data_IF_022400958249
#
_entry.id   IF_022400958249
#
_cell.length_a   1.000
_cell.length_b   1.000
_cell.length_c   1.000
_cell.angle_alpha   90.00
_cell.angle_beta   90.00
_cell.angle_gamma   90.00
#
_symmetry.space_group_name_H-M   'P 1'
#
loop_
_entity.id
_entity.type
_entity.pdbx_description
1 polymer ?
#
# COMPACT_ATOMS: atom_id res chain seq x y z
N UNK A 1 19.74 -18.28 9.12
CA UNK A 1 18.42 -17.63 9.71
C UNK A 1 19.00 -15.96 8.79
N UNK A 2 18.02 -16.36 7.28
CA UNK A 2 18.13 -14.74 6.39
C UNK A 2 17.10 -14.06 7.25
N UNK A 3 16.84 -12.86 7.65
CA UNK A 3 16.05 -11.55 8.07
C UNK A 3 16.02 -10.41 6.96
N UNK A 4 16.66 -11.15 5.40
CA UNK A 4 15.96 -10.03 4.51
C UNK A 4 14.92 -10.29 4.17
N UNK A 5 14.36 -9.05 3.23
CA UNK A 5 13.12 -9.18 2.31
C UNK A 5 13.48 -9.39 1.15
N UNK A 6 12.80 -10.68 0.93
CA UNK A 6 12.51 -11.17 -0.50
C UNK A 6 12.68 -9.77 -1.63
N UNK A 7 13.58 -10.16 -2.69
CA UNK A 7 13.11 -9.44 -4.04
C UNK A 7 11.86 -8.69 -4.00
N UNK A 8 10.75 -9.70 -4.15
CA UNK A 8 9.24 -9.50 -4.43
C UNK A 8 8.83 -8.33 -3.39
N UNK A 9 8.82 -8.41 -2.12
CA UNK A 9 8.58 -7.92 -0.87
C UNK A 9 9.13 -6.26 -1.01
N UNK A 10 10.78 -6.26 -1.63
CA UNK A 10 11.64 -5.10 -1.42
C UNK A 10 10.57 -4.29 -2.88
N UNK A 11 10.51 -4.90 -3.54
CA UNK A 11 9.71 -4.11 -4.72
C UNK A 11 8.21 -3.70 -4.42
N UNK A 12 7.70 -4.91 -3.85
CA UNK A 12 6.05 -4.09 -3.58
C UNK A 12 6.75 -3.02 -2.29
N UNK A 13 7.63 -3.14 -1.35
CA UNK A 13 7.97 -2.00 -0.44
C UNK A 13 8.02 -0.17 -1.17
N UNK A 14 8.86 -0.59 -2.10
CA UNK A 14 9.17 0.42 -3.00
C UNK A 14 7.99 1.31 -3.71
N UNK A 15 6.93 0.18 -4.05
CA UNK A 15 5.80 0.84 -5.22
C UNK A 15 5.16 1.40 -3.90
N UNK A 16 4.75 0.47 -2.87
CA UNK A 16 3.48 1.54 -2.05
C UNK A 16 4.57 2.90 -1.50
N UNK A 17 5.83 2.55 -0.95
CA UNK A 17 6.27 3.79 -0.12
C UNK A 17 6.29 5.29 -1.72
N UNK A 18 6.67 4.98 -2.93
CA UNK A 18 6.11 6.06 -3.76
C UNK A 18 4.84 6.33 -4.13
N UNK A 19 3.80 5.51 -3.64
CA UNK A 19 2.60 6.10 -3.93
C UNK A 19 2.38 6.84 -2.44
N UNK A 20 2.40 6.42 -0.95
CA UNK A 20 2.57 7.24 -0.04
C UNK A 20 3.30 8.56 -0.01
N UNK A 21 4.50 8.77 -0.92
CA UNK A 21 4.81 10.12 -0.29
C UNK A 21 4.50 11.12 -1.75
N UNK A 22 3.93 10.56 -2.90
CA UNK A 22 2.95 11.24 -3.76
C UNK A 22 1.97 11.60 -3.36
N UNK A 23 1.14 10.52 -2.90
CA UNK A 23 -0.23 11.18 -2.79
C UNK A 23 -0.66 11.12 -1.10
N UNK A 24 -0.56 11.15 -0.32
CA UNK A 24 -0.91 10.78 1.03
C UNK A 24 -0.06 11.45 1.70
N UNK A 25 1.35 11.69 1.74
CA UNK A 25 2.26 12.70 2.60
C UNK A 25 1.77 13.89 1.88
N UNK A 26 1.36 14.70 1.26
CA UNK A 26 1.30 16.46 0.65
C UNK A 26 0.02 16.18 1.51
N UNK A 27 -1.29 15.86 1.37
CA UNK A 27 -2.55 15.86 1.82
C UNK A 27 -2.79 15.34 3.47
N UNK A 28 -1.47 14.73 3.83
CA UNK A 28 -1.61 14.17 5.37
C UNK A 28 -1.76 15.34 6.23
N UNK A 29 -1.18 16.35 6.38
CA UNK A 29 -1.15 17.58 7.27
C UNK A 29 -2.79 18.47 7.52
N UNK A 30 -3.82 18.06 6.02
CA UNK A 30 -4.81 18.92 5.83
C UNK A 30 -6.10 17.81 6.09
N UNK A 31 -5.42 16.49 6.06
CA UNK A 31 -6.44 15.59 6.01
C UNK A 31 -6.62 15.36 7.97
N UNK A 32 -5.24 15.30 8.73
CA UNK A 32 -5.47 15.67 9.88
C UNK A 32 -6.46 16.47 10.75
N UNK A 33 -5.78 18.02 9.95
CA UNK A 33 -6.32 18.83 10.58
C UNK A 33 -8.34 18.60 10.36
N UNK A 34 -8.74 18.28 9.47
CA UNK A 34 -10.04 18.61 8.96
C UNK A 34 -10.72 16.87 9.31
N UNK A 35 -10.25 15.96 9.90
CA UNK A 35 -10.52 14.57 10.20
C UNK A 35 -11.39 14.18 8.87
N UNK A 36 -10.81 14.44 7.67
CA UNK A 36 -11.70 13.66 6.93
C UNK A 36 -11.01 12.44 6.07
N UNK A 37 -11.52 11.75 5.37
CA UNK A 37 -11.14 10.50 4.96
C UNK A 37 -10.57 10.51 3.32
N UNK A 38 -9.25 9.76 3.43
CA UNK A 38 -8.60 10.07 2.16
C UNK A 38 -9.03 9.21 1.16
N UNK A 39 -10.54 9.30 0.99
CA UNK A 39 -10.87 9.08 -0.80
C UNK A 39 -10.03 8.73 -2.00
N UNK A 40 -9.06 9.57 -2.39
CA UNK A 40 -8.48 9.52 -3.03
C UNK A 40 -7.21 8.42 -3.05
N UNK A 41 -6.96 9.00 -1.86
CA UNK A 41 -5.41 8.29 -1.20
C UNK A 41 -5.74 6.47 -0.93
N UNK A 42 -6.80 6.01 -0.87
CA UNK A 42 -7.57 4.43 -1.07
C UNK A 42 -7.64 4.27 -2.01
N UNK A 43 -8.18 5.09 -2.90
CA UNK A 43 -8.73 4.23 -4.71
C UNK A 43 -6.92 4.28 -5.27
N UNK A 44 -6.35 5.42 -5.45
CA UNK A 44 -5.02 4.99 -5.67
C UNK A 44 -4.19 3.42 -5.21
N UNK A 45 -4.26 2.99 -3.74
CA UNK A 45 -3.87 2.15 -3.06
C UNK A 45 -4.64 1.17 -3.56
N UNK A 46 -5.93 1.06 -4.02
CA UNK A 46 -6.90 -0.31 -4.34
C UNK A 46 -6.04 -0.38 -5.97
N UNK A 47 -6.30 0.77 -6.79
CA UNK A 47 -5.41 0.55 -7.92
C UNK A 47 -4.18 -0.30 -8.35
N UNK A 48 -3.31 0.21 -6.94
CA UNK A 48 -1.86 -0.60 -6.67
C UNK A 48 -2.21 -2.16 -6.48
N UNK A 49 -3.30 -2.52 -6.50
CA UNK A 49 -3.78 -4.03 -5.81
C UNK A 49 -3.39 -4.26 -3.94
N UNK A 50 -2.44 -2.92 -3.53
CA UNK A 50 -1.90 -3.19 -2.47
C UNK A 50 -2.99 -3.11 -1.37
N UNK A 51 -3.60 -3.11 -0.98
CA UNK A 51 -5.37 -3.82 -0.33
C UNK A 51 -5.54 -5.29 -0.13
N UNK A 52 -5.43 -5.66 -1.13
CA UNK A 52 -5.30 -7.25 -1.64
C UNK A 52 -3.87 -8.16 -1.43
N UNK A 53 -2.95 -7.79 -0.56
CA UNK A 53 -1.62 -8.12 -0.89
C UNK A 53 -1.33 -9.52 -0.13
N UNK A 54 -2.36 -9.62 0.93
CA UNK A 54 -1.68 -11.11 1.71
C UNK A 54 -3.47 -11.72 1.23
N UNK A 55 -4.17 -11.57 0.32
CA UNK A 55 -5.44 -11.83 -0.19
C UNK A 55 -5.49 -13.30 -0.94
N UNK A 56 -5.64 -14.80 -0.47
CA UNK A 56 -5.65 -15.27 -1.74
C UNK A 56 -5.75 -15.00 -2.99
N UNK A 57 -5.55 -14.88 -4.44
CA UNK A 57 -6.14 -14.60 -5.69
C UNK A 57 -7.57 -14.85 -6.29
N UNK A 58 -7.88 -16.54 -5.45
CA UNK A 58 -9.54 -16.57 -5.89
C UNK A 58 -10.71 -15.39 -4.93
N UNK A 59 -10.01 -14.35 -4.09
CA UNK A 59 -10.98 -13.43 -3.57
C UNK A 59 -10.65 -12.05 -4.17
N UNK A 60 -9.38 -11.94 -5.34
CA UNK A 60 -9.28 -11.20 -5.57
C UNK A 60 -7.76 -9.68 -5.31
N UNK A 61 -6.98 -10.97 -4.61
CA UNK A 61 -5.87 -10.19 -4.04
C UNK A 61 -4.62 -11.12 -4.73
N UNK A 62 -3.14 -10.89 -4.16
CA UNK A 62 -2.23 -10.97 -4.92
C UNK A 62 -1.31 -12.48 -4.23
N UNK A 63 -2.04 -12.99 -2.89
CA UNK A 63 -2.06 -13.99 -2.70
C UNK A 63 -0.42 -14.25 -2.17
N UNK A 64 0.01 -13.04 -1.80
CA UNK A 64 1.57 -13.37 -1.49
C UNK A 64 1.21 -13.23 0.45
N UNK A 65 2.43 -14.26 0.67
CA UNK A 65 3.27 -14.25 2.04
C UNK A 65 3.11 -12.99 3.00
N UNK A 66 2.72 -13.12 4.28
CA UNK A 66 2.55 -12.26 5.23
C UNK A 66 4.25 -11.74 5.57
N UNK A 67 5.07 -12.61 5.66
CA UNK A 67 6.76 -12.28 5.46
C UNK A 67 7.17 -14.05 5.49
#
# INVERSE_FOLDING_TARGET
MDWNLSEDHKIIKETISKIAQKELAPKAAEIDKTCSFVWEGLKKLKEADVLGLAIPSEYGGMGMDIL
#
